data_IF_264152426791
#
_entry.id   IF_264152426791
#
_cell.length_a   1.000
_cell.length_b   1.000
_cell.length_c   1.000
_cell.angle_alpha   90.00
_cell.angle_beta   90.00
_cell.angle_gamma   90.00
#
_symmetry.space_group_name_H-M   'P 1'
#
loop_
_entity.id
_entity.type
_entity.pdbx_description
1 polymer ?
#
# COMPACT_ATOMS: atom_id res chain seq x y z
N UNK A 1 -27.89 38.49 -19.24
CA UNK A 1 -27.90 36.66 -20.08
C UNK A 1 -26.42 36.49 -19.71
N UNK A 2 -25.71 36.51 -20.69
CA UNK A 2 -24.63 36.26 -21.14
C UNK A 2 -23.77 35.82 -19.63
N UNK A 3 -23.46 36.51 -18.38
CA UNK A 3 -22.74 36.46 -17.81
C UNK A 3 -23.07 35.49 -16.72
N UNK A 4 -24.34 35.21 -16.38
CA UNK A 4 -25.25 33.82 -15.92
C UNK A 4 -25.01 32.93 -16.32
N UNK A 5 -25.62 32.40 -17.38
CA UNK A 5 -24.35 31.80 -17.99
C UNK A 5 -22.98 30.98 -17.66
N UNK A 6 -22.19 31.97 -17.73
CA UNK A 6 -20.35 31.69 -17.58
C UNK A 6 -20.30 31.26 -16.14
N UNK A 7 -21.29 32.02 -15.12
CA UNK A 7 -20.99 31.71 -13.82
C UNK A 7 -21.71 30.01 -13.51
N UNK A 8 -23.07 30.19 -14.16
CA UNK A 8 -23.27 28.42 -13.84
C UNK A 8 -22.44 27.54 -14.89
N UNK A 9 -21.80 27.16 -15.72
CA UNK A 9 -21.21 26.71 -15.83
C UNK A 9 -19.87 26.45 -15.56
N UNK A 10 -18.92 27.03 -14.61
CA UNK A 10 -17.80 27.20 -13.59
C UNK A 10 -18.40 26.38 -12.47
N UNK A 11 -19.40 26.61 -11.84
CA UNK A 11 -20.00 25.99 -10.34
C UNK A 11 -20.44 24.30 -11.20
N UNK A 12 -20.91 23.74 -12.30
CA UNK A 12 -20.74 23.12 -12.69
C UNK A 12 -19.62 21.89 -12.90
N UNK A 13 -18.70 22.23 -13.38
CA UNK A 13 -17.29 21.53 -13.67
C UNK A 13 -16.57 21.51 -12.21
N UNK A 14 -16.60 22.57 -11.01
CA UNK A 14 -15.92 22.50 -10.04
C UNK A 14 -16.80 21.20 -9.13
N UNK A 15 -18.31 20.85 -9.62
CA UNK A 15 -18.57 19.61 -8.67
C UNK A 15 -18.01 18.34 -8.77
N UNK A 16 -17.65 18.19 -10.17
CA UNK A 16 -17.30 16.59 -10.94
C UNK A 16 -16.49 16.56 -10.20
N UNK A 17 -15.26 17.03 -9.25
CA UNK A 17 -14.26 16.55 -8.54
C UNK A 17 -14.14 16.30 -7.30
N UNK A 18 -15.30 15.91 -6.83
CA UNK A 18 -15.31 14.85 -5.62
C UNK A 18 -15.48 13.72 -5.59
N UNK A 19 -15.19 13.01 -6.82
CA UNK A 19 -16.29 11.51 -6.52
C UNK A 19 -14.95 10.45 -6.88
N UNK A 20 -13.79 10.47 -6.04
CA UNK A 20 -12.45 9.70 -6.52
C UNK A 20 -12.93 9.07 -4.59
N UNK A 21 -13.44 8.69 -4.20
CA UNK A 21 -13.36 8.06 -2.59
C UNK A 21 -13.21 6.92 -2.85
N UNK A 22 -12.32 5.55 -2.81
CA UNK A 22 -12.46 4.43 -3.69
C UNK A 22 -13.24 3.99 -2.24
N UNK A 23 -14.70 3.57 -2.02
CA UNK A 23 -15.60 3.37 -0.88
C UNK A 23 -15.23 2.48 -0.55
N UNK A 24 -14.29 1.14 -0.68
CA UNK A 24 -14.12 -0.17 -0.05
C UNK A 24 -12.67 0.01 0.43
N UNK A 25 -11.73 0.97 0.36
CA UNK A 25 -10.30 1.36 1.00
C UNK A 25 -10.74 1.96 2.66
N UNK A 26 -10.84 0.17 3.33
CA UNK A 26 -10.52 0.98 4.98
C UNK A 26 -9.42 1.81 5.78
N UNK A 27 -8.35 0.69 5.18
CA UNK A 27 -6.98 1.53 5.75
C UNK A 27 -5.66 1.65 4.50
N UNK A 28 -5.15 2.90 4.43
CA UNK A 28 -3.83 2.85 3.67
C UNK A 28 -3.04 3.78 3.86
N UNK A 29 -2.04 3.31 4.25
CA UNK A 29 -0.75 4.16 4.50
C UNK A 29 1.18 3.95 4.21
N UNK A 30 1.48 4.52 4.54
CA UNK A 30 3.06 4.36 3.59
C UNK A 30 3.81 4.76 4.60
N UNK A 31 5.04 4.55 4.70
CA UNK A 31 6.13 4.77 5.40
C UNK A 31 7.47 5.28 5.20
N UNK A 32 7.81 6.51 4.90
CA UNK A 32 8.84 6.96 3.93
C UNK A 32 10.14 5.98 4.48
N UNK A 33 11.04 5.62 3.71
CA UNK A 33 12.86 4.81 4.10
C UNK A 33 13.55 6.05 3.49
N UNK A 34 14.75 5.65 4.91
CA UNK A 34 15.82 6.63 4.76
C UNK A 34 16.51 6.69 3.77
N UNK A 35 16.98 7.91 3.03
CA UNK A 35 17.88 7.91 1.75
C UNK A 35 18.94 6.81 1.47
N UNK A 36 19.75 6.85 3.01
CA UNK A 36 20.82 5.46 3.09
C UNK A 36 20.85 4.67 3.35
N UNK A 37 19.19 3.95 2.88
CA UNK A 37 18.57 2.83 2.25
C UNK A 37 18.09 2.24 3.84
N UNK A 38 17.21 1.11 3.48
CA UNK A 38 16.34 0.58 4.41
C UNK A 38 17.47 -0.05 5.18
N UNK A 39 17.51 -0.70 6.22
CA UNK A 39 18.40 -1.54 7.05
C UNK A 39 17.65 -2.95 7.10
N UNK A 40 18.01 -3.67 7.03
CA UNK A 40 17.57 -5.19 6.96
C UNK A 40 16.72 -5.50 8.80
N UNK A 41 17.31 -4.90 9.43
CA UNK A 41 16.50 -5.45 10.82
C UNK A 41 15.69 -3.75 10.82
N UNK A 42 15.59 -3.12 10.02
CA UNK A 42 14.46 -2.19 10.09
C UNK A 42 12.83 -3.05 9.72
N UNK A 43 12.15 -2.74 10.88
CA UNK A 43 10.98 -2.87 10.55
C UNK A 43 10.11 -1.54 10.64
N UNK A 44 8.77 -2.04 9.58
CA UNK A 44 7.81 -0.67 9.02
C UNK A 44 6.50 -1.45 9.96
N UNK A 45 6.17 -0.22 11.24
CA UNK A 45 4.97 -1.07 11.75
C UNK A 45 3.55 -0.73 11.30
N UNK A 46 2.36 -0.65 11.19
CA UNK A 46 1.46 -0.48 10.55
C UNK A 46 0.11 -0.75 11.55
N UNK A 47 -0.50 0.27 11.95
CA UNK A 47 -1.82 -0.02 12.98
C UNK A 47 -3.01 0.17 12.43
N UNK A 48 -3.72 -0.84 12.40
CA UNK A 48 -4.84 -1.33 11.16
C UNK A 48 -6.22 -1.02 12.23
N UNK A 49 -7.12 -0.06 12.43
CA UNK A 49 -8.18 -0.14 13.63
C UNK A 49 -9.14 -1.13 12.62
N UNK A 50 -10.36 -1.85 13.07
CA UNK A 50 -11.28 -2.63 12.63
C UNK A 50 -12.25 -1.97 13.38
N UNK A 51 -13.05 -1.11 12.93
CA UNK A 51 -14.24 -0.50 14.02
C UNK A 51 -15.38 -1.32 13.37
N UNK A 52 -15.48 -2.41 12.29
CA UNK A 52 -16.84 -2.64 12.29
C UNK A 52 -17.30 -4.19 12.97
N UNK A 53 -18.52 -3.63 13.63
CA UNK A 53 -19.37 -4.79 14.61
C UNK A 53 -18.65 -6.02 14.29
N UNK A 54 -18.98 -6.58 12.90
CA UNK A 54 -18.89 -7.82 12.18
C UNK A 54 -17.78 -7.67 11.35
N UNK A 55 -17.01 -8.00 11.17
CA UNK A 55 -16.09 -7.59 10.21
C UNK A 55 -16.20 -8.35 9.38
N UNK A 56 -15.97 -8.05 7.47
CA UNK A 56 -15.77 -8.33 6.74
C UNK A 56 -14.89 -9.26 6.45
N UNK A 57 -14.71 -9.71 4.97
CA UNK A 57 -13.59 -10.36 4.51
C UNK A 57 -12.72 -9.02 4.22
N UNK A 58 -11.40 -8.88 4.70
CA UNK A 58 -10.57 -7.93 4.52
C UNK A 58 -9.47 -8.38 3.18
N UNK A 59 -8.94 -7.91 2.48
CA UNK A 59 -7.95 -7.74 1.12
C UNK A 59 -6.87 -7.13 1.73
N UNK A 60 -5.35 -7.84 2.13
CA UNK A 60 -4.50 -7.04 2.21
C UNK A 60 -3.57 -6.85 1.16
N UNK A 61 -2.72 -5.62 1.24
CA UNK A 61 -2.09 -5.19 -0.13
C UNK A 61 -0.78 -5.05 0.18
N UNK A 62 0.22 -5.39 -0.17
CA UNK A 62 1.74 -4.45 0.30
C UNK A 62 1.74 -3.66 -1.29
N UNK A 63 2.24 -2.06 -0.59
CA UNK A 63 2.76 -1.17 -1.66
C UNK A 63 3.85 -0.73 -1.63
N UNK A 64 4.75 -0.83 -3.12
CA UNK A 64 6.36 -0.41 -2.64
C UNK A 64 5.65 0.71 -4.02
N UNK A 65 6.96 1.63 -3.56
CA UNK A 65 7.32 2.68 -4.53
C UNK A 65 9.10 3.01 -4.57
N UNK A 66 9.42 2.27 -5.54
CA UNK A 66 10.72 2.41 -5.79
C UNK A 66 11.21 3.62 -6.68
N UNK A 67 12.36 3.96 -6.60
CA UNK A 67 13.52 5.06 -7.47
C UNK A 67 13.59 4.34 -8.86
N UNK A 68 14.02 5.22 -9.44
CA UNK A 68 14.85 4.68 -11.48
C UNK A 68 16.08 3.91 -10.30
N UNK A 69 17.24 4.86 -9.83
CA UNK A 69 18.24 3.50 -9.32
C UNK A 69 18.16 2.50 -8.13
N UNK A 70 16.54 1.92 -8.17
CA UNK A 70 16.76 0.68 -7.26
C UNK A 70 17.86 -0.14 -7.85
N UNK A 71 18.22 -1.10 -7.54
CA UNK A 71 19.17 -1.85 -8.25
C UNK A 71 18.75 -3.48 -8.79
N UNK A 72 17.89 -3.57 -7.82
CA UNK A 72 17.01 -4.72 -8.57
C UNK A 72 15.76 -5.02 -9.10
N UNK A 73 15.56 -5.89 -9.83
CA UNK A 73 13.71 -6.42 -10.82
C UNK A 73 12.93 -6.95 -9.67
N UNK A 74 13.43 -7.38 -8.29
CA UNK A 74 12.36 -7.65 -7.61
C UNK A 74 12.51 -7.31 -6.07
N UNK A 75 11.65 -7.72 -4.90
CA UNK A 75 12.19 -7.38 -4.05
C UNK A 75 11.17 -8.72 -3.14
N UNK A 76 11.62 -8.67 -1.88
CA UNK A 76 11.01 -9.68 -1.36
C UNK A 76 11.11 -9.03 0.13
N UNK A 77 9.88 -9.32 0.55
CA UNK A 77 8.82 -9.03 1.81
C UNK A 77 8.40 -9.84 2.78
N UNK A 78 8.57 -10.36 3.69
CA UNK A 78 8.38 -10.79 4.61
C UNK A 78 7.27 -10.08 5.67
N UNK A 79 6.19 -10.16 5.66
CA UNK A 79 5.02 -9.74 6.59
C UNK A 79 4.75 -9.75 7.33
N UNK A 80 4.46 -9.94 8.36
CA UNK A 80 4.02 -10.40 9.82
C UNK A 80 2.66 -9.53 10.38
N UNK A 81 1.82 -10.19 10.60
CA UNK A 81 0.34 -9.47 10.59
C UNK A 81 -0.14 -10.51 11.42
N UNK A 82 -1.12 -9.67 12.57
CA UNK A 82 -2.07 -10.88 13.55
C UNK A 82 -4.09 -9.97 13.28
N UNK A 83 -4.00 -9.67 11.64
CA UNK A 83 -5.20 -9.55 11.31
C UNK A 83 -6.28 -10.10 11.73
N UNK A 84 -6.37 -11.73 11.83
CA UNK A 84 -7.14 -12.74 11.93
C UNK A 84 -7.55 -12.59 13.34
N UNK A 85 -6.77 -12.37 14.45
CA UNK A 85 -7.06 -12.31 15.85
C UNK A 85 -5.67 -11.51 16.39
N UNK A 86 -5.99 -10.36 17.23
CA UNK A 86 -4.44 -10.06 17.32
C UNK A 86 -3.78 -10.36 18.46
N UNK A 87 -3.79 -11.50 18.78
CA UNK A 87 -3.22 -12.36 20.07
C UNK A 87 -2.06 -13.50 19.31
N UNK A 88 -2.61 -13.97 17.62
CA UNK A 88 -1.94 -14.50 16.50
C UNK A 88 -1.29 -14.11 15.79
N UNK A 89 0.02 -14.04 15.82
CA UNK A 89 1.18 -13.53 14.20
C UNK A 89 1.29 -14.60 13.16
N UNK A 90 1.25 -13.92 11.89
CA UNK A 90 1.31 -15.03 11.34
C UNK A 90 2.23 -14.28 10.20
N UNK A 91 3.16 -15.34 9.53
CA UNK A 91 4.27 -14.41 8.02
C UNK A 91 3.92 -15.02 6.84
N UNK A 92 4.42 -13.99 6.05
CA UNK A 92 3.92 -14.59 4.60
C UNK A 92 4.95 -13.87 4.21
N UNK A 93 5.66 -14.96 2.92
CA UNK A 93 7.00 -14.19 2.33
C UNK A 93 6.46 -13.51 0.57
N UNK A 94 6.40 -12.52 0.51
CA UNK A 94 5.98 -12.00 -1.06
C UNK A 94 6.95 -11.53 -1.80
N UNK A 95 7.21 -12.20 -3.21
CA UNK A 95 8.13 -11.49 -4.15
C UNK A 95 7.15 -10.55 -4.75
N UNK A 96 7.29 -9.04 -4.58
CA UNK A 96 7.23 -8.42 -5.30
C UNK A 96 8.20 -7.96 -6.84
N UNK A 97 7.81 -8.14 -7.79
CA UNK A 97 7.91 -8.14 -9.04
C UNK A 97 8.28 -6.34 -9.54
N UNK A 98 9.01 -5.96 -9.38
CA UNK A 98 9.14 -4.34 -9.64
C UNK A 98 9.61 -3.76 -11.25
N UNK A 99 10.48 -4.62 -12.09
CA UNK A 99 10.82 -4.27 -12.95
C UNK A 99 10.16 -5.81 -14.12
N UNK A 100 10.61 -6.05 -15.53
CA UNK A 100 10.30 -6.69 -16.26
C UNK A 100 11.65 -7.29 -16.74
N UNK A 101 11.28 -8.06 -17.67
CA UNK A 101 12.73 -9.23 -18.02
C UNK A 101 13.42 -8.19 -18.86
N UNK A 102 13.47 -7.14 -19.31
CA UNK A 102 13.80 -6.27 -20.11
C UNK A 102 14.58 -5.03 -19.18
N UNK A 103 14.47 -5.18 -17.84
CA UNK A 103 14.44 -3.83 -17.14
C UNK A 103 13.79 -2.53 -16.76
N UNK A 104 12.69 -3.01 -17.71
CA UNK A 104 11.69 -1.87 -17.42
C UNK A 104 10.31 -1.85 -16.58
N UNK A 105 10.48 -0.46 -15.37
CA UNK A 105 9.92 -1.06 -14.28
C UNK A 105 8.07 -1.39 -14.94
N UNK A 106 8.13 -1.75 -14.22
CA UNK A 106 5.92 -2.30 -14.40
C UNK A 106 5.59 -1.40 -13.44
N UNK A 107 5.86 -0.76 -12.44
CA UNK A 107 5.05 -0.04 -11.60
C UNK A 107 4.39 1.04 -12.57
N UNK A 108 3.35 2.07 -11.73
CA UNK A 108 2.80 3.34 -12.09
C UNK A 108 3.58 4.17 -12.14
N UNK A 109 4.02 4.51 -13.05
CA UNK A 109 5.19 5.41 -12.90
C UNK A 109 4.72 6.93 -12.81
N UNK A 110 5.56 8.13 -11.94
CA UNK A 110 5.51 9.35 -11.85
C UNK A 110 6.85 10.22 -11.88
N UNK A 111 7.68 10.64 -12.54
CA UNK A 111 8.55 11.52 -12.69
C UNK A 111 9.96 9.93 -12.84
N UNK A 112 10.31 9.92 -11.68
CA UNK A 112 11.73 8.99 -11.09
C UNK A 112 11.11 8.01 -10.25
N UNK A 113 9.86 8.04 -9.58
CA UNK A 113 9.08 7.06 -8.98
C UNK A 113 8.57 6.42 -9.51
N UNK A 114 8.12 4.84 -9.11
CA UNK A 114 7.55 3.63 -9.95
C UNK A 114 6.55 3.05 -8.77
N UNK A 115 5.06 2.74 -8.80
CA UNK A 115 4.28 2.45 -7.25
C UNK A 115 3.96 1.23 -7.75
N UNK A 116 3.98 0.38 -7.44
CA UNK A 116 3.63 -1.76 -7.17
C UNK A 116 3.05 -2.05 -6.45
N UNK A 117 1.55 -2.62 -6.58
CA UNK A 117 0.56 -3.06 -5.48
C UNK A 117 0.64 -4.23 -5.35
N UNK A 118 0.78 -5.18 -4.41
CA UNK A 118 0.81 -6.74 -4.37
C UNK A 118 -0.23 -6.87 -3.54
N UNK A 119 -1.33 -8.39 -4.28
CA UNK A 119 -1.90 -8.96 -3.31
C UNK A 119 -1.11 -9.47 -2.10
N UNK A 120 -1.12 -9.55 -1.13
CA UNK A 120 -0.85 -10.67 0.13
C UNK A 120 -1.77 -11.38 0.04
N UNK A 121 -2.94 -11.52 1.28
CA UNK A 121 -3.94 -12.36 1.40
C UNK A 121 -5.33 -12.00 2.09
N UNK A 122 -6.19 -12.59 1.80
CA UNK A 122 -7.70 -11.95 2.13
C UNK A 122 -7.81 -12.65 3.81
N UNK A 123 -8.35 -12.24 4.91
CA UNK A 123 -8.52 -12.01 5.93
C UNK A 123 -9.83 -11.94 6.50
N UNK A 124 -10.15 -12.66 7.59
CA UNK A 124 -11.72 -12.34 8.29
C UNK A 124 -11.16 -11.98 9.74
N UNK A 125 -10.99 -10.67 10.17
CA UNK A 125 -11.31 -10.21 11.34
C UNK A 125 -12.15 -11.10 12.48
N UNK A 126 -11.50 -12.03 13.88
CA UNK A 126 -12.51 -12.65 14.05
C UNK A 126 -13.72 -11.49 15.46
N UNK A 127 -12.63 -10.21 15.32
CA UNK A 127 -13.60 -8.51 16.56
C UNK A 127 -13.11 -8.19 15.91
N UNK A 128 -13.99 -6.69 16.24
CA UNK A 128 -13.41 -5.49 16.04
C UNK A 128 -12.29 -5.20 17.13
N UNK A 129 -11.30 -4.48 16.43
CA UNK A 129 -9.87 -4.00 17.38
C UNK A 129 -9.00 -3.75 16.32
N UNK A 130 -7.51 -3.19 17.29
CA UNK A 130 -6.64 -2.85 16.62
C UNK A 130 -5.20 -3.54 16.33
N UNK A 131 -5.24 -3.50 14.89
CA UNK A 131 -4.26 -4.92 14.31
C UNK A 131 -2.95 -4.52 13.78
N UNK A 132 -2.18 -5.29 13.72
CA UNK A 132 -0.80 -4.90 13.12
C UNK A 132 -0.33 -5.51 12.38
N UNK A 133 0.46 -4.71 11.61
CA UNK A 133 1.05 -5.36 10.27
C UNK A 133 2.35 -4.68 10.35
N UNK A 134 3.63 -6.15 10.20
CA UNK A 134 4.96 -5.36 10.41
C UNK A 134 5.48 -5.91 8.97
N UNK A 135 6.33 -4.97 8.12
CA UNK A 135 7.12 -5.42 7.05
C UNK A 135 8.32 -5.24 7.34
N UNK A 136 9.85 -5.92 7.21
CA UNK A 136 10.66 -6.04 6.75
C UNK A 136 10.91 -6.45 5.28
N UNK A 137 12.08 -6.70 4.57
CA UNK A 137 12.61 -6.36 3.46
C UNK A 137 13.52 -8.34 3.37
N UNK A 138 13.46 -9.40 2.43
CA UNK A 138 13.88 -10.33 2.84
C UNK A 138 15.30 -10.18 1.76
N UNK A 139 15.52 -9.70 1.08
CA UNK A 139 16.96 -9.02 0.04
C UNK A 139 18.03 -9.63 1.37
N UNK A 140 19.19 -9.89 0.22
CA UNK A 140 20.34 -10.24 0.98
C UNK A 140 21.08 -8.97 1.14
N UNK A 141 21.23 -8.00 1.23
CA UNK A 141 21.62 -6.67 1.27
C UNK A 141 21.37 -6.54 2.80
N UNK A 142 22.40 -5.70 3.63
CA UNK A 142 22.00 -5.50 4.47
C UNK A 142 21.48 -3.64 4.86
N UNK A 143 21.62 -3.26 3.70
CA UNK A 143 21.16 -1.70 3.42
C UNK A 143 20.67 -1.62 1.81
N UNK A 144 19.05 -2.07 1.68
CA UNK A 144 18.78 -1.66 0.72
C UNK A 144 18.48 -0.06 0.22
N UNK A 145 19.17 0.50 -0.54
CA UNK A 145 18.77 1.32 -1.20
C UNK A 145 17.92 1.43 -2.43
N UNK A 146 17.10 3.04 -2.74
CA UNK A 146 16.58 2.97 -4.04
C UNK A 146 14.90 2.62 -3.81
N UNK A 147 14.85 2.45 -2.67
CA UNK A 147 13.20 2.72 -1.97
C UNK A 147 13.27 3.95 -1.85
N UNK A 148 11.22 4.01 -2.37
CA UNK A 148 11.19 5.81 -1.97
C UNK A 148 10.69 5.52 -0.12
N UNK A 149 9.24 4.60 -0.46
CA UNK A 149 8.37 4.11 0.63
C UNK A 149 8.10 2.82 0.70
N UNK A 150 7.21 1.91 1.50
CA UNK A 150 5.99 1.13 1.38
C UNK A 150 5.17 0.92 2.44
N UNK A 151 3.87 0.95 1.49
CA UNK A 151 2.94 0.63 2.02
C UNK A 151 1.93 -0.42 2.26
N UNK A 152 0.68 -0.23 2.89
CA UNK A 152 -0.05 -1.40 3.20
C UNK A 152 -1.50 -0.90 2.67
N UNK A 153 -2.68 -1.53 2.22
CA UNK A 153 -3.53 -0.59 1.91
C UNK A 153 -4.79 -2.27 2.42
N UNK A 154 -5.89 -1.55 2.90
CA UNK A 154 -6.64 -2.95 3.57
C UNK A 154 -7.68 -2.48 2.82
N UNK A 155 -8.48 -3.48 1.75
CA UNK A 155 -9.73 -3.09 1.56
C UNK A 155 -10.80 -4.14 2.05
N UNK A 156 -12.04 -3.49 1.82
CA UNK A 156 -13.35 -4.40 2.15
C UNK A 156 -13.53 -5.20 0.45
N UNK A 157 -13.72 -6.84 0.89
CA UNK A 157 -14.22 -7.23 0.12
C UNK A 157 -15.51 -6.82 -0.27
N UNK A 158 -15.93 -6.77 -1.40
CA UNK A 158 -17.51 -6.47 -1.69
C UNK A 158 -18.20 -8.08 -1.97
N UNK A 159 -19.33 -8.67 -1.01
CA UNK A 159 -19.79 -10.15 -0.82
C UNK A 159 -21.16 -9.92 -2.44
#
# INVERSE_FOLDING_TARGET
MKSLLRNSLFCLFGACLMAACNENTMYHSYQSLPNEGWGKSDTLSFQCPVTDSIPGTLRLFAEVRNRSEYPYRNLYLFIHENLLDSTVWRTDTIAVNLADSTGRWTGNGWGSIYQTAVFVKSVRPLHPGNYTVKIVHGMQDEKLTGLNDVGIRIEKQEE
#
